data_IF_398864167654
#
_entry.id   IF_398864167654
#
_cell.length_a   1.000
_cell.length_b   1.000
_cell.length_c   1.000
_cell.angle_alpha   90.00
_cell.angle_beta   90.00
_cell.angle_gamma   90.00
#
_symmetry.space_group_name_H-M   'P 1'
#
loop_
_entity.id
_entity.type
_entity.pdbx_description
1 polymer ?
#
# COMPACT_ATOMS: atom_id res chain seq x y z
N UNK A 1 -23.20 4.94 -12.99
CA UNK A 1 -21.66 5.54 -13.63
C UNK A 1 -20.98 4.08 -13.42
N UNK A 2 -20.26 3.80 -13.81
CA UNK A 2 -19.29 3.05 -14.49
C UNK A 2 -17.56 3.17 -14.17
N UNK A 3 -16.97 2.24 -13.17
CA UNK A 3 -15.82 2.44 -13.24
C UNK A 3 -14.62 1.23 -13.33
N UNK A 4 -13.83 1.56 -14.54
CA UNK A 4 -13.34 0.24 -14.78
C UNK A 4 -11.42 0.36 -14.01
N UNK A 5 -11.24 -0.93 -13.36
CA UNK A 5 -9.87 -0.79 -13.10
C UNK A 5 -9.03 -2.22 -14.53
N UNK A 6 -8.11 -1.63 -14.82
CA UNK A 6 -7.03 -2.42 -15.74
C UNK A 6 -5.90 -2.59 -14.83
N UNK A 7 -6.04 -3.65 -14.22
CA UNK A 7 -5.15 -4.40 -13.61
C UNK A 7 -4.66 -5.94 -13.59
N UNK A 8 -3.98 -6.58 -14.02
CA UNK A 8 -3.27 -7.87 -13.84
C UNK A 8 -2.74 -8.11 -12.36
N UNK A 9 -3.10 -9.25 -11.36
CA UNK A 9 -2.84 -9.91 -10.37
C UNK A 9 -2.67 -11.26 -10.87
N UNK A 10 -1.52 -12.07 -10.70
CA UNK A 10 -0.94 -13.42 -11.00
C UNK A 10 0.41 -13.82 -10.18
N UNK A 11 0.37 -15.12 -10.01
CA UNK A 11 1.84 -15.84 -9.25
C UNK A 11 2.88 -15.30 -9.76
N UNK A 12 3.01 -14.75 -11.07
CA UNK A 12 4.51 -14.07 -11.81
C UNK A 12 4.62 -12.95 -11.35
N UNK A 13 3.10 -12.20 -11.38
CA UNK A 13 3.44 -10.75 -11.33
C UNK A 13 2.96 -9.82 -9.74
N UNK A 14 2.65 -10.61 -8.71
CA UNK A 14 2.13 -10.67 -7.35
C UNK A 14 0.59 -10.18 -7.68
N UNK A 15 0.50 -10.09 -6.28
CA UNK A 15 -0.86 -9.41 -5.70
C UNK A 15 -0.97 -8.10 -5.51
N UNK A 16 0.60 -7.45 -5.98
CA UNK A 16 0.24 -5.68 -4.71
C UNK A 16 -0.53 -4.77 -5.92
N UNK A 17 -0.49 -4.78 -7.21
CA UNK A 17 -1.11 -3.80 -8.20
C UNK A 17 -2.68 -3.99 -8.04
N UNK A 18 -3.05 -5.30 -7.86
CA UNK A 18 -4.36 -5.25 -7.99
C UNK A 18 -5.19 -5.44 -6.02
N UNK A 19 -4.17 -5.22 -5.31
CA UNK A 19 -4.29 -4.96 -3.66
C UNK A 19 -4.50 -3.70 -3.88
N UNK A 20 -3.61 -2.80 -4.36
CA UNK A 20 -3.99 -1.81 -3.91
C UNK A 20 -5.06 -0.60 -4.78
N UNK A 21 -5.23 -1.36 -6.25
CA UNK A 21 -6.62 -1.22 -7.08
C UNK A 21 -7.74 -1.54 -6.23
N UNK A 22 -7.72 -2.52 -5.51
CA UNK A 22 -9.23 -3.37 -4.85
C UNK A 22 -8.90 -2.05 -3.84
N UNK A 23 -8.25 -1.88 -2.94
CA UNK A 23 -8.29 -0.72 -1.39
C UNK A 23 -8.69 0.54 -2.25
N UNK A 24 -8.45 0.89 -3.28
CA UNK A 24 -9.02 2.03 -4.17
C UNK A 24 -10.41 2.17 -4.35
N UNK A 25 -10.80 0.95 -4.67
CA UNK A 25 -12.52 0.67 -5.46
C UNK A 25 -13.13 0.54 -4.20
N UNK A 26 -13.06 0.08 -3.11
CA UNK A 26 -13.47 0.02 -2.02
C UNK A 26 -14.12 1.60 -1.51
N UNK A 27 -12.69 1.65 -1.38
CA UNK A 27 -12.63 3.46 -0.53
C UNK A 27 -14.03 3.91 -1.64
N UNK A 28 -13.59 4.24 -3.10
CA UNK A 28 -14.40 4.94 -3.77
C UNK A 28 -15.71 4.93 -3.93
N UNK A 29 -16.22 2.90 -3.68
CA UNK A 29 -17.37 2.75 -3.75
C UNK A 29 -18.03 3.13 -2.92
N UNK A 30 -17.66 3.53 -1.50
CA UNK A 30 -18.20 3.61 -0.41
C UNK A 30 -18.34 4.94 -0.23
N UNK A 31 -17.27 5.87 -0.69
CA UNK A 31 -17.69 7.31 -0.81
C UNK A 31 -18.65 7.66 -1.96
N UNK A 32 -19.16 7.46 -3.09
CA UNK A 32 -19.50 7.38 -4.17
C UNK A 32 -21.14 7.16 -4.25
N UNK A 33 -21.28 5.71 -2.84
CA UNK A 33 -22.60 4.84 -3.06
C UNK A 33 -23.42 6.33 -2.44
N UNK A 34 -23.79 6.96 -2.37
CA UNK A 34 -24.13 8.16 -1.66
C UNK A 34 -24.90 9.05 -2.06
N UNK A 35 -23.94 9.19 -3.37
CA UNK A 35 -24.22 10.28 -4.21
C UNK A 35 -24.62 9.89 -6.09
N UNK A 36 -24.14 8.54 -5.92
CA UNK A 36 -24.25 8.21 -7.05
C UNK A 36 -24.85 6.12 -6.87
N UNK A 37 -26.29 6.33 -6.70
CA UNK A 37 -27.08 5.07 -6.31
C UNK A 37 -26.60 3.53 -7.23
N UNK A 38 -26.22 4.02 -8.21
CA UNK A 38 -26.16 2.95 -9.45
C UNK A 38 -24.22 2.95 -10.23
N UNK A 39 -24.06 3.40 -8.86
CA UNK A 39 -21.78 3.22 -9.28
C UNK A 39 -21.84 1.76 -9.17
N UNK A 40 -21.11 1.40 -10.13
CA UNK A 40 -20.58 0.28 -10.77
C UNK A 40 -18.72 0.22 -10.36
N UNK A 41 -18.60 -0.62 -10.00
CA UNK A 41 -16.97 -0.87 -10.31
C UNK A 41 -16.56 -2.37 -10.81
N UNK A 42 -15.58 -2.31 -11.79
CA UNK A 42 -15.34 -3.50 -12.40
C UNK A 42 -14.14 -3.78 -12.48
N UNK A 43 -13.64 -5.04 -12.42
CA UNK A 43 -11.73 -5.01 -12.83
C UNK A 43 -11.81 -5.58 -14.03
N UNK A 44 -10.94 -5.56 -14.81
CA UNK A 44 -10.60 -5.76 -16.02
C UNK A 44 -8.99 -6.47 -16.25
N UNK A 45 -9.04 -7.91 -16.41
CA UNK A 45 -7.76 -8.15 -16.21
C UNK A 45 -7.52 -9.36 -17.39
N UNK A 46 -6.49 -9.76 -17.90
CA UNK A 46 -5.90 -10.76 -18.64
C UNK A 46 -6.19 -12.14 -18.44
N UNK A 47 -6.95 -12.80 -19.14
CA UNK A 47 -6.64 -14.18 -19.21
C UNK A 47 -5.59 -14.70 -18.30
N UNK A 48 -5.86 -15.20 -17.58
CA UNK A 48 -4.89 -16.30 -16.48
C UNK A 48 -4.42 -15.17 -15.53
N UNK A 49 -4.56 -13.95 -15.15
CA UNK A 49 -4.34 -13.10 -13.63
C UNK A 49 -5.48 -12.46 -12.95
N UNK A 50 -5.44 -14.51 -12.93
CA UNK A 50 -6.94 -14.09 -11.93
C UNK A 50 -6.65 -14.64 -10.25
N UNK A 51 -5.29 -14.19 -9.71
CA UNK A 51 -5.60 -14.53 -8.67
C UNK A 51 -6.53 -13.67 -7.45
N UNK A 52 -6.76 -12.71 -8.02
CA UNK A 52 -7.18 -11.73 -6.96
C UNK A 52 -9.14 -12.15 -7.30
N UNK A 53 -9.88 -12.75 -8.54
CA UNK A 53 -11.16 -12.66 -9.22
C UNK A 53 -11.90 -13.46 -7.68
N UNK A 54 -11.82 -14.06 -6.82
CA UNK A 54 -12.39 -14.68 -5.81
C UNK A 54 -12.76 -13.44 -4.60
N UNK A 55 -11.45 -12.47 -4.28
CA UNK A 55 -11.80 -11.62 -3.86
C UNK A 55 -12.29 -10.02 -4.10
N UNK A 56 -12.28 -10.23 -5.51
CA UNK A 56 -13.04 -9.10 -6.03
C UNK A 56 -14.61 -8.98 -5.94
N UNK A 57 -14.90 -10.48 -6.55
CA UNK A 57 -15.90 -11.22 -6.75
C UNK A 57 -17.01 -11.03 -5.46
N UNK A 58 -16.05 -11.56 -3.73
CA UNK A 58 -16.96 -11.69 -3.02
C UNK A 58 -17.04 -10.04 -2.25
N UNK A 59 -16.10 -8.94 -2.82
CA UNK A 59 -16.72 -7.63 -2.23
C UNK A 59 -18.04 -7.12 -3.39
N UNK A 60 -18.18 -7.73 -4.39
CA UNK A 60 -19.43 -7.07 -5.28
C UNK A 60 -19.23 -6.27 -6.36
N UNK A 61 -17.73 -6.50 -6.87
CA UNK A 61 -16.98 -5.81 -8.15
C UNK A 61 -17.41 -6.62 -9.41
N UNK A 62 -17.59 -5.95 -10.50
CA UNK A 62 -17.49 -6.90 -11.49
C UNK A 62 -16.20 -7.29 -11.97
N UNK A 63 -16.10 -8.32 -13.06
CA UNK A 63 -15.01 -8.65 -13.43
C UNK A 63 -14.78 -9.23 -14.68
N UNK A 64 -14.03 -8.84 -15.52
CA UNK A 64 -14.39 -8.53 -17.18
C UNK A 64 -13.21 -9.17 -17.22
N UNK A 65 -12.94 -10.11 -18.39
CA UNK A 65 -11.16 -11.01 -18.36
C UNK A 65 -11.18 -10.53 -20.03
N UNK A 66 -10.12 -10.32 -20.96
CA UNK A 66 -9.49 -10.00 -21.82
C UNK A 66 -8.38 -10.58 -22.68
N UNK A 67 -8.11 -11.04 -23.75
CA UNK A 67 -7.39 -12.58 -24.16
C UNK A 67 -6.07 -11.87 -23.95
N UNK A 68 -5.40 -10.46 -24.27
CA UNK A 68 -4.07 -10.11 -24.21
C UNK A 68 -3.88 -8.86 -23.54
N UNK A 69 -3.06 -8.46 -22.86
CA UNK A 69 -2.80 -7.18 -21.82
C UNK A 69 -2.85 -5.85 -23.04
N UNK A 70 -2.63 -5.79 -24.02
CA UNK A 70 -3.04 -4.81 -25.14
C UNK A 70 -4.01 -5.27 -25.91
N UNK A 71 -4.91 -5.73 -25.41
CA UNK A 71 -6.31 -5.84 -25.72
C UNK A 71 -7.33 -4.49 -25.87
N UNK A 72 -7.69 -4.04 -26.43
CA UNK A 72 -8.62 -2.71 -26.63
C UNK A 72 -9.87 -2.71 -25.92
N UNK A 73 -9.83 -1.57 -25.02
CA UNK A 73 -10.83 -1.97 -23.91
C UNK A 73 -12.26 -0.81 -24.40
N UNK A 74 -11.78 -0.13 -24.57
CA UNK A 74 -12.40 1.29 -25.14
C UNK A 74 -14.03 0.87 -25.13
N UNK A 75 -14.22 -0.41 -25.86
CA UNK A 75 -15.77 -0.73 -25.81
C UNK A 75 -16.44 -0.84 -24.75
N UNK A 76 -16.13 -1.06 -23.57
CA UNK A 76 -16.28 -1.20 -22.02
C UNK A 76 -16.55 0.49 -21.92
N UNK A 77 -18.16 0.55 -21.60
CA UNK A 77 -18.70 2.00 -21.22
C UNK A 77 -18.59 2.28 -19.86
N UNK A 78 -17.49 2.07 -19.55
CA UNK A 78 -16.83 2.86 -18.25
C UNK A 78 -16.66 4.41 -18.65
N UNK A 79 -17.04 5.08 -17.69
CA UNK A 79 -16.80 6.50 -17.50
C UNK A 79 -15.50 6.87 -16.92
N UNK A 80 -14.80 5.98 -16.44
CA UNK A 80 -13.37 6.53 -15.74
C UNK A 80 -12.61 5.41 -15.76
N UNK A 81 -11.66 5.31 -16.24
CA UNK A 81 -10.44 4.11 -15.97
C UNK A 81 -9.54 4.21 -15.57
N UNK A 82 -9.18 3.72 -14.60
CA UNK A 82 -7.89 3.57 -13.46
C UNK A 82 -7.31 2.38 -13.95
N UNK A 83 -5.90 2.75 -14.21
CA UNK A 83 -4.94 1.75 -14.32
C UNK A 83 -4.04 1.93 -13.75
N UNK A 84 -3.36 0.32 -13.40
CA UNK A 84 -2.13 -0.33 -12.85
C UNK A 84 -1.78 -1.47 -13.59
N UNK A 85 -0.83 -0.61 -14.46
CA UNK A 85 -0.12 -1.84 -15.25
C UNK A 85 1.46 -1.40 -15.47
N UNK A 86 2.56 -2.43 -15.63
CA UNK A 86 4.02 -1.91 -15.98
C UNK A 86 3.57 -2.17 -17.29
N UNK A 87 3.28 -2.23 -18.24
CA UNK A 87 3.31 -2.91 -19.64
C UNK A 87 2.12 -1.91 -20.12
N UNK A 88 1.63 -0.91 -19.96
CA UNK A 88 0.60 -0.24 -20.54
C UNK A 88 1.20 1.29 -20.31
N UNK A 89 1.29 1.83 -21.14
CA UNK A 89 1.90 3.45 -21.80
C UNK A 89 0.53 4.08 -22.04
N UNK A 90 1.11 5.33 -22.56
CA UNK A 90 0.35 6.55 -23.39
C UNK A 90 -0.25 5.76 -25.05
N UNK A 91 0.14 4.87 -25.41
CA UNK A 91 -0.81 4.38 -26.39
C UNK A 91 -1.73 3.52 -25.72
N UNK A 92 -2.06 2.32 -25.39
CA UNK A 92 -2.83 2.08 -24.72
C UNK A 92 -3.82 3.07 -24.01
N UNK A 93 -3.35 4.17 -23.21
CA UNK A 93 -4.36 4.88 -22.59
C UNK A 93 -4.89 6.63 -23.64
N UNK A 94 -4.03 6.29 -25.04
CA UNK A 94 -4.77 7.67 -25.95
C UNK A 94 -5.95 6.72 -26.28
N UNK A 95 -5.60 5.19 -26.44
CA UNK A 95 -7.58 4.90 -27.04
C UNK A 95 -8.82 5.36 -26.32
N UNK A 96 -8.43 5.40 -25.08
CA UNK A 96 -9.16 5.35 -23.78
C UNK A 96 -9.48 7.06 -23.75
N UNK A 97 -8.55 7.92 -23.69
CA UNK A 97 -8.75 9.22 -23.79
C UNK A 97 -9.19 9.73 -24.94
N UNK A 98 -9.25 9.48 -26.36
CA UNK A 98 -9.65 9.71 -27.57
C UNK A 98 -11.50 9.13 -27.58
N UNK A 99 -11.49 8.01 -27.14
CA UNK A 99 -12.84 7.55 -27.08
C UNK A 99 -14.02 8.77 -25.95
N UNK A 100 -12.97 9.64 -25.58
CA UNK A 100 -13.85 10.96 -24.38
C UNK A 100 -13.81 9.82 -22.95
N UNK A 101 -12.88 8.85 -22.69
CA UNK A 101 -13.32 8.37 -21.45
C UNK A 101 -12.33 9.32 -20.88
N UNK A 102 -12.54 9.49 -19.15
CA UNK A 102 -11.32 9.89 -17.98
C UNK A 102 -10.10 8.72 -17.71
N UNK A 103 -8.74 8.79 -17.61
CA UNK A 103 -8.33 8.13 -17.19
C UNK A 103 -7.25 8.40 -16.23
N UNK A 104 -7.07 7.90 -14.78
CA UNK A 104 -6.33 7.69 -14.00
C UNK A 104 -5.37 6.59 -14.41
N UNK A 105 -3.92 7.37 -14.36
CA UNK A 105 -2.99 6.15 -14.32
C UNK A 105 -2.57 5.97 -12.89
N UNK A 106 -2.15 4.85 -12.60
CA UNK A 106 -1.17 5.00 -10.85
C UNK A 106 0.02 3.80 -11.43
N UNK A 107 1.37 4.90 -11.27
CA UNK A 107 2.92 4.27 -11.90
C UNK A 107 3.61 4.90 -10.81
N UNK A 108 5.11 3.59 -10.64
CA UNK A 108 5.96 4.21 -9.53
C UNK A 108 7.08 4.04 -10.11
N UNK A 109 7.41 3.96 -11.31
CA UNK A 109 8.63 3.78 -12.09
C UNK A 109 8.95 5.05 -12.79
N UNK A 110 8.14 6.00 -13.42
CA UNK A 110 8.62 7.30 -14.23
C UNK A 110 9.49 6.90 -15.47
N UNK A 111 9.20 5.90 -15.71
CA UNK A 111 10.09 5.71 -17.17
C UNK A 111 9.83 5.06 -18.39
N UNK A 112 8.07 6.09 -18.45
CA UNK A 112 7.09 6.02 -19.95
C UNK A 112 6.44 6.69 -20.01
N UNK A 113 6.21 7.21 -21.18
CA UNK A 113 5.07 8.32 -21.33
C UNK A 113 3.46 7.72 -21.15
N UNK A 114 2.65 8.73 -20.48
CA UNK A 114 1.44 8.48 -19.87
C UNK A 114 0.16 9.51 -20.87
N UNK A 115 -1.02 9.10 -21.09
CA UNK A 115 -1.82 10.00 -21.54
C UNK A 115 -3.00 9.71 -20.68
N UNK A 116 -2.93 10.75 -19.78
CA UNK A 116 -4.22 10.46 -18.39
C UNK A 116 -4.78 11.90 -17.64
N UNK A 117 -5.95 11.54 -17.72
CA UNK A 117 -6.39 12.94 -16.68
C UNK A 117 -5.56 13.16 -15.38
N UNK A 118 -5.55 12.05 -14.74
CA UNK A 118 -4.68 11.79 -13.24
C UNK A 118 -3.31 10.76 -13.34
N UNK A 119 -2.53 11.78 -12.96
CA UNK A 119 -1.40 10.54 -12.52
C UNK A 119 -1.40 10.64 -10.88
N UNK A 120 -0.96 8.87 -10.27
CA UNK A 120 -0.94 8.47 -9.02
C UNK A 120 0.52 8.38 -8.96
N UNK A 121 1.22 8.74 -7.85
CA UNK A 121 2.88 7.95 -7.61
C UNK A 121 2.53 8.64 -6.35
N UNK A 122 2.74 7.09 -5.50
CA UNK A 122 2.59 7.17 -4.05
C UNK A 122 4.09 7.08 -3.17
N UNK A 123 5.32 6.77 -4.40
CA UNK A 123 6.45 6.51 -4.22
C UNK A 123 6.83 7.63 -2.90
N UNK A 124 7.90 7.46 -2.51
CA UNK A 124 9.16 9.14 -1.96
C UNK A 124 10.35 8.43 -2.24
N UNK A 125 11.01 9.58 -3.38
CA UNK A 125 11.93 9.32 -3.70
C UNK A 125 12.89 10.78 -3.87
N UNK A 126 13.96 10.99 -3.99
CA UNK A 126 14.72 11.98 -4.14
C UNK A 126 13.81 12.71 -5.52
N UNK A 127 13.38 14.14 -5.60
CA UNK A 127 12.73 15.10 -6.51
C UNK A 127 11.64 14.76 -6.83
N UNK A 128 11.29 14.20 -5.87
CA UNK A 128 9.86 13.00 -6.22
C UNK A 128 8.81 13.94 -7.57
N UNK A 129 8.45 15.25 -6.37
CA UNK A 129 7.60 16.10 -7.27
C UNK A 129 8.06 16.61 -8.74
N UNK A 130 9.20 16.22 -9.06
CA UNK A 130 9.66 16.06 -10.65
C UNK A 130 9.60 15.24 -11.83
N UNK A 131 9.62 14.10 -11.34
CA UNK A 131 9.68 12.43 -11.95
C UNK A 131 9.02 12.44 -13.19
N UNK A 132 7.71 13.08 -13.61
CA UNK A 132 6.98 12.71 -14.55
C UNK A 132 6.77 14.45 -15.48
N UNK A 133 7.84 15.40 -15.34
CA UNK A 133 7.67 16.39 -16.09
C UNK A 133 7.64 16.81 -17.67
N UNK A 134 8.07 15.26 -17.76
CA UNK A 134 7.83 14.98 -19.25
C UNK A 134 7.37 13.99 -19.52
N UNK A 135 6.68 13.19 -18.66
CA UNK A 135 6.15 11.91 -19.46
C UNK A 135 4.80 11.68 -19.06
N UNK A 136 3.84 12.94 -18.99
CA UNK A 136 2.70 13.47 -19.16
C UNK A 136 2.37 14.69 -19.92
N UNK A 137 0.99 14.62 -20.01
CA UNK A 137 0.45 16.02 -20.78
C UNK A 137 0.28 17.07 -19.63
N UNK A 138 0.74 18.18 -20.56
CA UNK A 138 0.07 19.48 -19.82
C UNK A 138 -0.78 19.75 -18.52
N UNK A 139 -2.22 19.54 -19.04
CA UNK A 139 -3.52 18.81 -18.67
C UNK A 139 -3.34 18.61 -17.43
N UNK A 140 -2.49 17.29 -17.87
CA UNK A 140 -2.65 16.05 -16.32
C UNK A 140 -2.47 16.41 -15.00
N UNK A 141 -3.12 16.39 -14.00
CA UNK A 141 -3.23 16.65 -12.51
C UNK A 141 -2.23 15.52 -11.88
N UNK A 142 -1.44 15.76 -11.01
CA UNK A 142 -0.50 14.79 -9.96
C UNK A 142 -0.61 14.64 -9.05
N UNK A 143 -0.85 13.64 -8.50
CA UNK A 143 -0.91 13.00 -7.26
C UNK A 143 0.63 12.11 -6.83
N UNK A 144 1.62 12.90 -6.29
CA UNK A 144 2.70 12.56 -5.60
C UNK A 144 3.53 12.25 -4.60
N UNK A 145 3.32 11.27 -3.60
CA UNK A 145 4.41 11.33 -2.38
C UNK A 145 3.33 10.46 -1.64
N UNK A 146 4.00 10.46 -0.86
CA UNK A 146 3.15 8.94 0.84
C UNK A 146 1.95 9.74 0.86
N UNK A 147 1.08 10.40 0.86
CA UNK A 147 0.46 11.77 1.70
C UNK A 147 -0.67 10.81 0.48
N UNK A 148 -0.73 10.08 -1.21
CA UNK A 148 -1.99 9.63 -1.65
C UNK A 148 -1.31 8.28 -1.45
N UNK A 149 -0.76 7.47 -0.62
CA UNK A 149 -0.58 6.23 -0.37
C UNK A 149 -2.00 4.86 -0.12
N UNK A 150 -2.55 4.27 -0.65
CA UNK A 150 -3.36 3.43 -1.04
C UNK A 150 -3.36 2.56 0.70
N UNK A 151 -3.76 2.82 1.20
CA UNK A 151 -4.09 2.07 2.44
C UNK A 151 -5.58 1.10 2.79
N UNK A 152 -5.50 -0.24 3.28
CA UNK A 152 -6.90 -0.88 3.81
C UNK A 152 -7.51 0.23 4.66
N UNK A 153 -8.63 0.26 4.85
CA UNK A 153 -9.60 0.89 5.73
C UNK A 153 -9.35 0.74 7.47
N UNK A 154 -8.79 -0.47 7.51
CA UNK A 154 -8.24 -0.34 9.23
C UNK A 154 -7.14 0.45 9.56
N UNK A 155 -6.38 0.98 8.44
CA UNK A 155 -5.57 1.53 9.04
C UNK A 155 -5.81 3.19 9.58
N UNK A 156 -7.03 3.62 9.33
CA UNK A 156 -7.85 4.62 9.67
C UNK A 156 -8.93 4.35 10.62
N UNK A 157 -8.98 3.03 11.17
CA UNK A 157 -10.20 2.97 12.19
C UNK A 157 -9.11 3.63 13.21
N UNK A 158 -9.54 4.04 14.56
CA UNK A 158 -9.66 4.86 15.63
C UNK A 158 -9.17 3.46 16.65
N UNK A 159 -7.49 3.29 16.18
CA UNK A 159 -6.92 2.59 17.47
C UNK A 159 -6.59 3.29 18.94
N UNK A 160 -8.03 3.66 19.62
CA UNK A 160 -7.70 4.90 20.59
C UNK A 160 -6.43 4.38 21.69
N UNK A 161 -5.87 5.04 21.92
CA UNK A 161 -4.42 4.38 22.58
C UNK A 161 -3.39 3.21 22.35
N UNK A 162 -2.41 3.45 21.92
CA UNK A 162 -1.33 3.27 22.43
C UNK A 162 -1.16 3.57 23.66
N UNK A 163 -1.68 2.16 24.48
CA UNK A 163 -0.73 2.43 25.41
C UNK A 163 0.18 1.48 25.73
N UNK A 164 1.70 2.05 25.04
CA UNK A 164 3.05 1.33 25.84
C UNK A 164 3.04 0.85 27.28
N UNK A 165 2.25 -0.08 27.23
CA UNK A 165 2.46 -0.98 28.75
C UNK A 165 4.54 -1.27 28.46
N UNK A 166 4.85 -0.27 29.33
CA UNK A 166 6.63 -0.57 29.21
C UNK A 166 6.61 -1.21 30.33
N UNK A 167 5.85 -2.07 30.60
CA UNK A 167 5.97 -3.16 31.57
C UNK A 167 6.29 -4.54 30.79
N UNK A 168 5.80 -4.79 29.54
CA UNK A 168 5.78 -5.92 28.57
C UNK A 168 7.47 -5.98 27.82
N UNK A 169 7.66 -7.21 27.21
CA UNK A 169 8.54 -7.64 26.90
C UNK A 169 8.60 -6.89 24.88
N UNK A 170 9.63 -6.51 24.24
CA UNK A 170 9.36 -5.88 23.21
C UNK A 170 9.23 -6.49 22.56
N UNK A 171 8.03 -6.48 21.41
CA UNK A 171 7.00 -6.91 20.21
C UNK A 171 7.81 -6.53 18.86
N UNK A 172 8.24 -7.80 18.37
CA UNK A 172 9.07 -7.54 16.89
C UNK A 172 7.36 -7.97 16.17
N UNK A 173 7.43 -6.92 15.08
CA UNK A 173 6.23 -7.77 13.77
C UNK A 173 7.85 -7.94 12.59
N UNK A 174 7.66 -8.78 12.61
CA UNK A 174 8.21 -9.66 10.86
C UNK A 174 7.34 -10.01 9.88
N UNK A 175 7.62 -8.99 8.14
CA UNK A 175 6.70 -9.62 7.38
C UNK A 175 7.11 -8.51 6.29
N UNK A 176 7.67 -9.50 5.58
CA UNK A 176 8.45 -9.57 3.94
C UNK A 176 7.32 -9.93 2.91
N UNK A 177 5.78 -9.16 2.81
CA UNK A 177 5.37 -9.45 2.09
C UNK A 177 4.72 -10.42 2.09
N UNK A 178 3.60 -11.34 1.39
CA UNK A 178 2.64 -12.51 1.21
C UNK A 178 3.35 -13.78 0.76
N UNK A 179 4.51 -13.60 -0.61
CA UNK A 179 4.97 -14.54 -1.03
C UNK A 179 6.44 -14.36 -0.34
N UNK A 180 7.04 -13.51 -0.05
CA UNK A 180 7.92 -13.06 0.55
C UNK A 180 9.46 -14.25 -0.39
N UNK A 181 9.81 -14.19 -1.76
CA UNK A 181 10.86 -14.86 -2.63
C UNK A 181 11.61 -15.28 -2.47
N UNK A 182 12.30 -14.29 -1.46
CA UNK A 182 13.95 -14.65 -1.15
C UNK A 182 13.87 -15.26 0.64
N UNK A 183 12.90 -15.56 0.89
CA UNK A 183 12.86 -15.77 2.55
C UNK A 183 13.55 -15.58 3.60
N UNK A 184 13.42 -14.06 3.10
CA UNK A 184 13.88 -13.54 4.23
C UNK A 184 13.05 -13.05 5.43
N UNK A 185 12.27 -13.54 5.94
CA UNK A 185 11.10 -14.43 7.20
C UNK A 185 12.02 -15.52 7.77
N UNK A 186 12.89 -16.31 7.43
CA UNK A 186 13.68 -17.29 7.66
C UNK A 186 14.79 -16.50 8.24
N UNK A 187 15.49 -15.77 7.96
CA UNK A 187 16.87 -14.64 7.89
C UNK A 187 16.18 -14.36 9.32
N UNK A 188 15.32 -13.27 9.67
CA UNK A 188 14.93 -12.62 10.58
C UNK A 188 14.63 -13.50 12.03
N UNK A 189 14.10 -14.49 12.00
CA UNK A 189 13.82 -15.58 12.65
C UNK A 189 15.09 -15.85 13.34
N UNK A 190 16.05 -16.18 12.17
CA UNK A 190 17.54 -16.46 12.97
C UNK A 190 18.10 -15.53 13.57
N UNK A 191 17.78 -14.03 13.40
CA UNK A 191 18.49 -12.79 14.00
C UNK A 191 17.64 -12.95 15.38
N UNK A 192 16.59 -13.15 15.66
CA UNK A 192 15.83 -13.06 16.65
C UNK A 192 15.92 -14.37 17.57
N UNK A 193 16.73 -15.25 17.18
CA UNK A 193 17.89 -16.42 18.09
C UNK A 193 18.65 -15.82 18.78
N UNK A 194 18.85 -15.25 17.96
CA UNK A 194 20.77 -14.29 18.35
C UNK A 194 20.51 -13.53 19.19
N UNK A 195 18.83 -12.77 19.43
CA UNK A 195 18.60 -11.73 20.21
C UNK A 195 17.95 -12.40 21.75
N UNK A 196 18.31 -13.40 22.10
CA UNK A 196 17.34 -14.01 23.31
C UNK A 196 17.42 -13.20 24.21
N UNK A 197 18.52 -12.90 24.74
CA UNK A 197 19.16 -12.08 26.29
C UNK A 197 17.60 -11.13 25.79
N UNK A 198 17.10 -10.42 24.97
CA UNK A 198 16.19 -9.51 25.05
C UNK A 198 14.69 -9.58 25.32
N UNK A 199 14.63 -11.09 25.36
CA UNK A 199 13.31 -11.37 26.07
C UNK A 199 12.32 -11.17 25.10
N UNK A 200 12.49 -10.79 23.51
CA UNK A 200 11.73 -10.35 22.40
C UNK A 200 10.42 -11.50 22.69
N UNK A 201 9.30 -10.64 22.03
CA UNK A 201 7.77 -11.42 21.62
C UNK A 201 8.16 -11.14 20.10
N UNK A 202 7.73 -11.87 18.89
CA UNK A 202 7.48 -11.69 17.82
C UNK A 202 5.64 -12.18 17.49
N UNK A 203 5.01 -11.18 16.07
CA UNK A 203 4.50 -12.07 15.23
C UNK A 203 5.07 -11.61 13.87
N UNK A 204 4.88 -12.85 13.42
CA UNK A 204 5.62 -13.11 11.90
C UNK A 204 4.05 -13.31 10.84
N UNK A 205 4.28 -12.57 9.92
CA UNK A 205 2.88 -12.53 8.81
C UNK A 205 3.65 -12.99 7.35
N UNK A 206 3.03 -13.85 6.90
CA UNK A 206 3.40 -14.58 5.79
C UNK A 206 2.23 -14.83 5.04
N UNK A 207 1.91 -15.28 3.72
CA UNK A 207 1.08 -15.68 2.96
C UNK A 207 1.01 -17.08 2.53
N UNK A 208 -0.19 -17.87 2.56
CA UNK A 208 -0.56 -18.88 2.77
C UNK A 208 0.16 -19.37 1.48
N UNK A 209 0.38 -18.85 0.22
CA UNK A 209 1.77 -19.17 -0.78
C UNK A 209 2.69 -18.96 -0.31
N UNK A 210 3.33 -18.69 1.02
CA UNK A 210 5.21 -18.78 1.28
C UNK A 210 5.79 -19.90 0.84
N UNK A 211 6.31 -20.28 0.23
CA UNK A 211 7.39 -21.94 0.05
C UNK A 211 7.65 -22.18 1.15
N UNK A 212 8.04 -21.67 2.07
CA UNK A 212 8.36 -22.37 3.00
C UNK A 212 7.88 -21.76 4.49
N UNK A 213 6.69 -22.01 4.12
CA UNK A 213 5.31 -22.16 5.19
C UNK A 213 5.42 -22.80 6.26
N UNK A 214 5.74 -24.12 5.76
CA UNK A 214 5.84 -25.70 6.67
C UNK A 214 6.91 -25.61 7.66
N UNK A 215 7.64 -24.89 6.86
CA UNK A 215 9.37 -25.27 7.78
C UNK A 215 9.35 -23.87 8.70
N UNK A 216 8.63 -22.86 8.49
CA UNK A 216 8.44 -21.83 9.55
C UNK A 216 7.20 -21.85 10.58
N UNK A 217 6.16 -22.72 10.65
CA UNK A 217 5.28 -23.35 11.26
C UNK A 217 5.85 -24.22 12.37
N UNK A 218 6.65 -25.11 11.59
CA UNK A 218 7.71 -26.23 12.40
C UNK A 218 8.53 -25.72 13.94
N UNK A 219 9.61 -24.58 12.68
CA UNK A 219 10.92 -24.31 13.85
C UNK A 219 9.81 -23.47 14.75
N UNK A 220 8.51 -22.20 14.80
CA UNK A 220 8.09 -22.10 15.71
C UNK A 220 7.22 -22.34 16.90
N UNK A 221 6.77 -23.26 16.26
CA UNK A 221 5.71 -24.66 17.24
C UNK A 221 6.47 -24.87 18.26
N UNK A 222 7.25 -24.19 18.95
CA UNK A 222 7.94 -24.85 20.38
C UNK A 222 8.30 -23.62 20.84
N UNK A 223 8.09 -22.26 20.16
CA UNK A 223 8.33 -21.12 20.96
C UNK A 223 6.91 -20.32 21.08
N UNK A 224 6.75 -20.08 22.88
CA UNK A 224 5.62 -19.54 23.09
C UNK A 224 5.77 -18.35 23.01
N UNK A 225 6.56 -17.89 22.69
CA UNK A 225 6.30 -16.15 22.46
C UNK A 225 6.34 -15.74 20.70
N UNK A 226 6.13 -16.51 20.21
CA UNK A 226 6.23 -16.04 18.33
C UNK A 226 5.05 -16.35 18.56
N UNK A 227 4.07 -15.83 17.84
CA UNK A 227 2.75 -16.07 17.04
C UNK A 227 3.01 -16.07 15.50
N UNK A 228 2.63 -16.72 14.44
CA UNK A 228 2.14 -16.74 13.35
C UNK A 228 0.81 -16.78 12.64
N UNK A 229 1.17 -15.63 11.85
CA UNK A 229 -0.47 -15.22 11.05
C UNK A 229 -0.16 -15.46 10.05
N UNK A 230 -1.24 -16.30 9.14
CA UNK A 230 -1.26 -16.43 7.26
C UNK A 230 -2.09 -15.67 6.92
N UNK A 231 -2.00 -15.12 5.89
CA UNK A 231 -2.90 -14.45 4.84
C UNK A 231 -4.31 -13.42 5.93
N UNK A 232 -3.34 -12.54 6.92
CA UNK A 232 -4.09 -11.91 7.73
C UNK A 232 -4.59 -10.39 6.98
N UNK A 233 -5.69 -10.52 7.63
CA UNK A 233 -6.54 -9.26 7.39
C UNK A 233 -6.97 -7.94 8.04
N UNK A 234 -5.50 -8.34 9.38
CA UNK A 234 -5.79 -7.09 10.69
C UNK A 234 -4.53 -6.50 10.86
N UNK A 235 -3.78 -6.45 9.78
CA UNK A 235 -2.36 -6.10 9.77
C UNK A 235 -1.89 -4.72 11.25
N UNK A 236 -2.96 -3.75 10.69
CA UNK A 236 -3.00 -2.72 11.13
C UNK A 236 -3.17 -2.41 12.72
N UNK A 237 -3.76 -3.77 13.23
CA UNK A 237 -3.73 -4.45 14.49
C UNK A 237 -2.43 -4.64 15.26
N UNK A 238 -1.70 -5.09 14.23
CA UNK A 238 -0.34 -6.25 14.76
C UNK A 238 0.36 -5.11 14.69
N UNK A 239 0.66 -4.12 13.48
CA UNK A 239 1.67 -2.84 13.58
C UNK A 239 1.23 -2.14 14.80
N UNK A 240 0.25 -1.64 15.30
CA UNK A 240 0.12 -1.21 16.58
C UNK A 240 0.41 -1.98 17.57
N UNK A 241 0.65 -2.84 17.99
CA UNK A 241 1.00 -4.04 18.94
C UNK A 241 2.42 -4.15 19.55
N UNK A 242 3.25 -3.49 17.91
CA UNK A 242 4.78 -3.88 17.75
C UNK A 242 5.53 -2.61 18.10
N UNK A 243 6.61 -3.04 18.86
CA UNK A 243 7.51 -2.01 19.39
C UNK A 243 8.31 -1.66 17.77
N UNK A 244 9.06 -2.64 17.27
CA UNK A 244 10.22 -2.11 15.91
C UNK A 244 8.93 -3.37 14.78
N UNK A 245 8.97 -3.28 13.49
CA UNK A 245 9.15 -4.20 12.53
C UNK A 245 10.41 -4.37 12.13
N UNK A 246 10.45 -5.99 11.72
CA UNK A 246 11.15 -6.35 10.75
C UNK A 246 10.83 -6.91 9.35
N UNK A 247 11.00 -5.92 8.01
CA UNK A 247 10.38 -6.72 6.83
C UNK A 247 11.08 -5.42 5.49
N UNK A 248 10.12 -5.93 4.54
CA UNK A 248 10.72 -5.31 3.45
C UNK A 248 9.92 -3.88 3.20
N UNK A 249 10.90 -3.13 2.41
CA UNK A 249 10.35 -1.90 1.73
C UNK A 249 9.10 -1.95 0.82
N UNK A 250 9.12 -0.98 -0.13
CA UNK A 250 7.61 -0.98 -0.49
C UNK A 250 6.73 -0.13 -0.28
N UNK A 251 5.21 -0.62 -0.31
CA UNK A 251 4.16 -0.24 -0.19
C UNK A 251 3.83 0.19 1.46
N UNK A 252 4.68 -1.28 1.72
CA UNK A 252 4.24 -1.80 3.86
C UNK A 252 5.49 -0.13 4.30
N UNK A 253 6.06 0.02 3.83
CA UNK A 253 6.55 1.56 4.36
C UNK A 253 5.22 2.72 4.82
N UNK A 254 3.84 2.83 4.02
CA UNK A 254 3.06 3.51 4.46
C UNK A 254 2.32 2.92 5.39
N UNK A 255 1.83 1.88 5.03
CA UNK A 255 1.37 0.99 6.20
C UNK A 255 2.25 1.30 7.61
N UNK A 256 3.48 1.20 7.54
CA UNK A 256 4.55 1.24 8.70
C UNK A 256 4.21 2.69 9.04
N UNK A 257 4.19 3.58 8.06
CA UNK A 257 4.48 5.08 8.49
C UNK A 257 2.64 5.50 8.97
N UNK A 258 1.78 5.28 8.39
CA UNK A 258 0.56 5.85 9.44
C UNK A 258 0.51 5.47 10.63
N UNK A 259 0.88 3.95 11.20
CA UNK A 259 0.97 3.34 12.38
C UNK A 259 2.22 3.97 12.98
N UNK A 260 2.81 4.90 12.85
CA UNK A 260 3.99 5.26 13.61
C UNK A 260 5.21 4.58 14.18
N UNK A 261 5.46 3.06 13.22
CA UNK A 261 5.79 1.58 13.78
C UNK A 261 7.14 1.80 13.13
N UNK A 262 8.09 2.21 14.61
CA UNK A 262 9.84 2.09 13.52
C UNK A 262 10.20 1.25 12.82
N UNK A 263 11.15 0.59 12.23
CA UNK A 263 11.45 -0.14 11.19
C UNK A 263 12.58 -0.68 11.32
N UNK A 264 13.51 -1.35 10.94
CA UNK A 264 14.38 -2.27 10.43
C UNK A 264 14.11 -2.75 8.89
N UNK A 265 14.36 -2.36 7.73
CA UNK A 265 13.78 -2.45 6.20
C UNK A 265 14.93 -2.83 5.79
N UNK A 266 15.03 -4.32 5.08
CA UNK A 266 15.62 -5.05 4.21
C UNK A 266 14.38 -4.95 2.82
N UNK A 267 15.44 -4.45 1.68
CA UNK A 267 14.94 -4.23 0.62
C UNK A 267 14.96 -6.13 -0.29
N UNK A 268 13.89 -6.19 -0.44
CA UNK A 268 13.51 -7.22 -1.36
C UNK A 268 13.41 -7.35 -3.02
N UNK A 269 13.42 -6.59 -3.48
CA UNK A 269 13.62 -5.55 -4.71
C UNK A 269 14.53 -4.64 -5.21
N UNK A 270 14.49 -4.83 -6.48
CA UNK A 270 15.56 -3.24 -6.87
C UNK A 270 14.53 -2.09 -6.66
N UNK A 271 13.47 -1.95 -7.05
CA UNK A 271 12.44 -0.57 -7.23
C UNK A 271 12.06 -0.59 -5.86
N UNK A 272 12.14 -0.91 -4.62
CA UNK A 272 12.05 -1.03 -3.18
C UNK A 272 13.52 -0.22 -2.71
N UNK A 273 14.74 0.23 -3.16
CA UNK A 273 15.50 0.76 -2.66
C UNK A 273 15.46 2.10 -2.91
N UNK A 274 15.71 2.88 -3.70
CA UNK A 274 15.24 4.20 -3.43
C UNK A 274 14.09 4.90 -2.57
N UNK A 275 13.39 4.10 -2.72
CA UNK A 275 11.80 4.70 -1.57
C UNK A 275 12.77 4.46 -0.12
N UNK A 276 12.75 3.31 0.32
CA UNK A 276 13.55 2.85 1.61
C UNK A 276 15.17 3.80 1.58
N UNK A 277 15.83 4.09 0.89
CA UNK A 277 17.02 5.14 1.14
C UNK A 277 16.07 6.55 1.21
N UNK A 278 15.13 7.09 1.36
CA UNK A 278 14.65 8.38 1.41
C UNK A 278 14.06 7.97 2.59
N UNK A 279 13.21 7.42 2.77
CA UNK A 279 12.26 6.97 4.36
C UNK A 279 13.73 6.98 5.28
N UNK A 280 15.06 6.00 5.07
CA UNK A 280 15.55 6.38 5.96
C UNK A 280 16.47 7.60 6.26
N UNK A 281 17.12 8.18 5.42
CA UNK A 281 17.29 10.05 5.51
C UNK A 281 16.58 10.66 6.06
N UNK A 282 15.33 10.28 6.16
CA UNK A 282 14.07 11.17 7.08
C UNK A 282 14.13 10.45 8.48
N UNK A 283 15.16 9.60 8.52
CA UNK A 283 14.68 8.87 10.06
C UNK A 283 13.76 7.93 10.50
N UNK A 284 12.94 7.47 9.36
CA UNK A 284 11.70 7.04 10.13
C UNK A 284 12.09 5.41 9.85
N UNK A 285 12.94 4.99 9.30
CA UNK A 285 13.34 3.84 9.54
C UNK A 285 14.98 3.45 9.56
N UNK A 286 15.67 2.38 10.14
CA UNK A 286 16.87 1.90 9.44
C UNK A 286 16.56 1.14 8.41
N UNK A 287 17.02 1.53 7.36
CA UNK A 287 17.86 0.84 6.05
C UNK A 287 18.63 -0.12 6.54
N UNK A 288 18.78 -1.35 6.38
CA UNK A 288 19.51 -2.58 6.35
C UNK A 288 20.29 -2.97 5.57
N UNK A 289 19.95 -2.67 4.17
CA UNK A 289 21.06 -2.92 2.80
C UNK A 289 19.77 -4.36 2.36
N UNK A 290 20.40 -3.95 1.12
CA UNK A 290 19.56 -5.14 0.10
C UNK A 290 19.70 -6.78 0.51
N UNK A 291 18.65 -7.75 0.38
CA UNK A 291 18.55 -9.10 0.76
C UNK A 291 19.98 -10.03 0.64
N UNK A 292 20.60 -9.69 -0.39
CA UNK A 292 22.03 -10.42 -0.82
C UNK A 292 23.29 -10.02 0.21
N UNK A 293 22.89 -8.68 0.49
CA UNK A 293 24.02 -8.26 1.85
C UNK A 293 22.98 -7.98 2.63
N UNK A 294 22.38 -8.64 3.40
CA UNK A 294 21.85 -8.82 4.36
C UNK A 294 21.57 -9.97 5.57
N UNK A 295 22.88 -10.04 6.74
CA UNK A 295 22.47 -11.92 7.65
C UNK A 295 22.05 -11.50 8.52
N UNK A 296 21.62 -12.56 8.99
CA UNK A 296 21.18 -12.80 10.30
C UNK A 296 21.63 -12.07 11.43
N UNK A 297 23.16 -12.02 11.87
CA UNK A 297 23.64 -11.20 12.81
C UNK A 297 23.68 -9.47 12.51
N UNK A 298 23.81 -9.02 10.78
CA UNK A 298 23.06 -7.98 10.50
C UNK A 298 22.34 -7.16 11.51
N UNK A 299 21.05 -8.18 10.96
CA UNK A 299 19.62 -7.70 11.43
C UNK A 299 19.98 -7.93 13.09
N UNK A 300 20.11 -8.58 13.64
CA UNK A 300 20.38 -8.89 15.30
C UNK A 300 21.03 -8.28 15.78
N UNK A 301 22.24 -7.49 15.27
CA UNK A 301 23.07 -6.22 15.93
C UNK A 301 21.93 -4.76 15.78
N UNK A 302 21.55 -4.47 14.71
CA UNK A 302 21.03 -3.41 14.06
C UNK A 302 19.65 -3.48 15.00
N UNK A 303 18.96 -4.65 14.93
CA UNK A 303 17.80 -4.76 15.86
C UNK A 303 18.34 -4.14 17.87
N UNK A 304 19.21 -4.84 18.06
CA UNK A 304 19.30 -4.66 19.60
C UNK A 304 19.85 -3.46 19.53
N UNK A 305 20.47 -2.60 18.96
CA UNK A 305 20.70 -0.96 18.76
C UNK A 305 19.55 -0.43 18.62
N UNK A 306 18.50 -0.69 17.54
CA UNK A 306 17.55 -0.05 18.02
C UNK A 306 16.80 -0.30 19.86
N UNK A 307 16.68 -1.00 20.03
CA UNK A 307 15.85 -1.60 21.42
C UNK A 307 16.57 -1.13 22.36
N UNK A 308 18.24 -0.82 22.25
CA UNK A 308 18.56 -0.48 23.47
C UNK A 308 18.71 0.96 23.80
N UNK A 309 17.86 2.04 22.96
CA UNK A 309 17.28 3.29 22.55
C UNK A 309 16.03 4.19 21.88
N UNK A 310 15.28 4.07 23.31
CA UNK A 310 14.00 4.09 23.45
C UNK A 310 13.51 5.15 23.19
N UNK A 311 14.36 6.44 22.96
CA UNK A 311 14.60 7.77 23.06
C UNK A 311 14.70 7.68 20.79
N UNK A 312 15.57 7.25 20.67
CA UNK A 312 15.38 7.56 19.60
C UNK A 312 14.84 6.35 18.68
N UNK A 313 14.29 5.08 18.70
CA UNK A 313 12.57 4.27 18.49
C UNK A 313 11.56 5.58 18.97
N UNK A 314 11.32 6.11 20.15
CA UNK A 314 10.06 6.91 20.08
C UNK A 314 10.80 8.14 19.07
N UNK A 315 11.63 8.87 18.56
CA UNK A 315 11.99 9.72 17.70
C UNK A 315 11.68 9.56 15.79
N UNK A 316 11.97 8.19 16.00
CA UNK A 316 11.47 7.25 14.33
C UNK A 316 9.85 7.18 14.23
N UNK A 317 9.39 6.66 15.71
CA UNK A 317 8.08 6.67 15.55
C UNK A 317 7.28 7.93 14.76
N UNK A 318 7.81 9.38 15.73
CA UNK A 318 7.25 10.37 15.15
C UNK A 318 7.51 10.88 13.70
N UNK A 319 8.92 10.82 13.40
CA UNK A 319 8.99 10.98 11.77
C UNK A 319 8.35 9.95 10.85
N UNK A 320 7.85 9.08 11.09
CA UNK A 320 7.39 7.90 10.24
C UNK A 320 5.73 8.33 10.47
N UNK A 321 5.31 9.53 11.61
CA UNK A 321 3.87 10.25 11.10
C UNK A 321 3.83 11.01 10.75
N UNK A 322 5.23 11.66 10.80
CA UNK A 322 5.27 13.05 10.20
C UNK A 322 5.26 12.60 8.22
N UNK A 323 5.70 11.59 8.03
CA UNK A 323 5.68 11.00 6.61
C UNK A 323 4.04 10.71 5.83
N UNK A 324 3.52 10.57 7.09
CA UNK A 324 2.39 10.00 6.72
C UNK A 324 0.93 9.94 7.67
N UNK A 325 0.75 11.07 7.51
CA UNK A 325 0.00 11.35 9.00
C UNK A 325 -1.60 10.84 8.47
N UNK A 326 -2.18 10.85 9.98
CA UNK A 326 -3.79 9.62 9.70
C UNK A 326 -4.76 10.36 8.61
N UNK A 327 -4.56 11.66 8.23
CA UNK A 327 -5.52 13.01 7.35
C UNK A 327 -5.27 11.98 6.27
N UNK A 328 -4.29 11.61 5.48
CA UNK A 328 -3.79 11.16 4.23
C UNK A 328 -4.31 10.19 4.09
N UNK A 329 -3.63 9.82 2.11
CA UNK A 329 -4.01 7.84 2.15
C UNK A 329 -4.67 8.18 1.16
N UNK A 330 -5.67 7.29 1.17
CA UNK A 330 -6.90 6.63 0.67
C UNK A 330 -7.71 7.37 0.48
N UNK A 331 -8.25 8.33 1.08
CA UNK A 331 -9.37 8.91 1.51
C UNK A 331 -9.18 10.38 0.53
N UNK A 332 -7.78 10.84 1.29
CA UNK A 332 -7.24 11.81 -0.41
C UNK A 332 -7.21 11.30 -1.26
N UNK A 333 -7.10 10.50 -1.87
CA UNK A 333 -6.66 10.01 -3.67
C UNK A 333 -7.93 10.43 -3.81
N UNK A 334 -9.06 9.72 -3.01
CA UNK A 334 -10.77 9.63 -3.63
C UNK A 334 -11.21 10.44 -3.77
N UNK A 335 -10.80 11.88 -2.78
CA UNK A 335 -11.56 13.43 -2.90
C UNK A 335 -10.59 13.83 -4.37
N UNK A 336 -9.61 13.58 -4.52
CA UNK A 336 -8.62 14.25 -5.78
C UNK A 336 -9.34 13.35 -7.16
N UNK A 337 -9.71 12.27 -6.79
CA UNK A 337 -10.47 11.42 -8.30
C UNK A 337 -11.65 12.41 -8.19
N UNK A 338 -12.75 12.30 -7.52
CA UNK A 338 -14.11 13.43 -7.27
C UNK A 338 -13.83 14.49 -7.66
N UNK A 339 -12.88 15.11 -7.34
CA UNK A 339 -12.66 16.64 -7.34
C UNK A 339 -12.20 16.75 -9.16
N UNK A 340 -11.51 15.98 -9.50
CA UNK A 340 -10.63 16.26 -10.65
C UNK A 340 -11.15 15.16 -12.16
N UNK A 341 -12.03 14.29 -11.80
CA UNK A 341 -12.74 13.26 -12.89
C UNK A 341 -14.18 13.00 -12.71
N UNK A 342 -14.47 13.52 -11.81
CA UNK A 342 -16.39 13.75 -11.18
C UNK A 342 -16.89 14.38 -10.99
N UNK A 343 -16.33 15.88 -11.79
CA UNK A 343 -17.03 17.33 -11.22
C UNK A 343 -18.54 17.45 -10.83
N UNK A 344 -19.48 16.50 -11.22
CA UNK A 344 -20.68 16.64 -11.29
C UNK A 344 -21.01 16.21 -9.63
N UNK A 345 -20.70 15.18 -9.47
CA UNK A 345 -20.37 14.79 -7.82
C UNK A 345 -19.71 15.09 -6.76
N UNK A 346 -18.41 16.16 -7.31
CA UNK A 346 -18.17 16.88 -6.18
C UNK A 346 -18.89 18.44 -6.18
N UNK A 347 -19.68 19.11 -7.19
CA UNK A 347 -20.40 19.72 -7.13
C UNK A 347 -21.55 19.51 -5.95
N UNK A 348 -22.45 18.14 -6.57
CA UNK A 348 -23.37 17.55 -5.76
C UNK A 348 -22.80 17.51 -3.70
N UNK A 349 -21.46 17.13 -3.49
CA UNK A 349 -21.11 17.44 -2.43
C UNK A 349 -21.24 18.36 -1.81
N UNK A 350 -20.33 19.64 -2.44
CA UNK A 350 -19.78 21.13 -1.97
C UNK A 350 -21.79 21.62 -1.95
N UNK A 351 -22.50 21.57 -2.25
CA UNK A 351 -23.91 21.88 -2.18
C UNK A 351 -24.48 21.56 -0.84
N UNK A 352 -24.44 20.54 -0.63
CA UNK A 352 -24.80 19.70 0.26
C UNK A 352 -24.60 19.96 1.70
N UNK A 353 -22.63 20.22 1.57
CA UNK A 353 -22.12 20.85 3.07
C UNK A 353 -22.31 22.27 3.16
N UNK A 354 -22.24 22.84 2.32
CA UNK A 354 -22.97 24.59 2.35
C UNK A 354 -24.18 24.52 2.95
N UNK A 355 -25.45 23.39 2.79
CA UNK A 355 -26.41 23.46 3.45
C UNK A 355 -26.84 22.97 4.91
N UNK A 356 -25.52 21.94 5.02
CA UNK A 356 -25.75 21.72 6.52
C UNK A 356 -25.07 22.58 7.67
N UNK A 357 -23.49 23.54 6.37
CA UNK A 357 -23.22 24.59 7.23
C UNK A 357 -24.34 26.08 7.74
N UNK A 358 -24.94 25.59 6.66
CA UNK A 358 -26.36 27.18 7.26
C UNK A 358 -26.98 26.56 8.42
N UNK A 359 -27.62 25.38 8.06
CA UNK A 359 -28.55 24.71 9.28
C UNK A 359 -27.79 25.18 10.85
N UNK A 360 -27.01 24.77 11.06
CA UNK A 360 -25.80 24.57 11.88
C UNK A 360 -25.51 26.15 12.37
N UNK A 361 -25.72 26.96 11.35
CA UNK A 361 -25.54 28.62 12.22
C UNK A 361 -26.48 29.32 12.50
N UNK A 362 -27.82 28.19 12.40
CA UNK A 362 -29.38 29.04 12.31
C UNK A 362 -29.57 28.71 13.73
N UNK A 363 -29.04 27.32 14.53
CA UNK A 363 -29.38 27.01 15.65
C UNK A 363 -28.07 27.34 16.72
#
# INVERSE_FOLDING_TARGET
MLIAFRVDASHYIGAGHGMRCLTLAKSLNTMLQNWVPDIQMTFVATKGADMLLGLIREQGFGYIEVDDIASSVAHIPADLWIIDHYQLDQRFESELVNAGKKVMVIDDLANRDHHCDLLLDCNLTDNFTQRYQHLIPEKCEVLLGPQYALLREEFYLDGSSHQQTHSAAPRVLICFGGSDPVNMTTTALDALELCKESRLSADVVIGSSHRNKQDILERVSHCQHIDVHIDCTYMAALMRKADVMIGAGGSMHWERCISQLPGLVVTIAENQIESTVCVSKQEACVYAGHYNEVSAKCIASLLTAMLSDTNKLAAMAQQAGAILPAKAGTPEVCRQIIRHLLPEVNLMIQQRQQHQQHQQQQQ
#
